data_IF_598330658640
#
_entry.id   IF_598330658640
#
_cell.length_a   1.000
_cell.length_b   1.000
_cell.length_c   1.000
_cell.angle_alpha   90.00
_cell.angle_beta   90.00
_cell.angle_gamma   90.00
#
_symmetry.space_group_name_H-M   'P 1'
#
loop_
_entity.id
_entity.type
_entity.pdbx_description
1 polymer ?
#
# COMPACT_ATOMS: atom_id res chain seq x y z
N UNK A 1 6.36 10.03 -11.31
CA UNK A 1 7.69 10.92 -11.55
C UNK A 1 8.92 10.45 -10.51
N UNK A 2 8.63 11.24 -8.88
CA UNK A 2 9.34 11.13 -8.07
C UNK A 2 10.12 9.23 -7.58
N UNK A 3 8.77 8.36 -7.66
CA UNK A 3 9.37 7.09 -7.55
C UNK A 3 10.09 6.73 -8.53
N UNK A 4 9.68 7.03 -9.76
CA UNK A 4 10.53 6.05 -10.84
C UNK A 4 11.60 6.62 -10.39
N UNK A 5 12.28 7.84 -10.21
CA UNK A 5 13.34 8.60 -10.56
C UNK A 5 13.96 8.18 -8.75
N UNK A 6 13.75 7.49 -8.19
CA UNK A 6 14.20 6.85 -6.99
C UNK A 6 14.64 5.39 -7.12
N UNK A 7 13.29 4.86 -7.78
CA UNK A 7 13.57 3.60 -8.09
C UNK A 7 14.90 3.10 -9.21
N UNK A 8 15.28 4.12 -10.28
CA UNK A 8 16.48 3.93 -10.63
C UNK A 8 17.26 3.90 -10.28
N UNK A 9 17.43 5.38 -9.74
CA UNK A 9 18.85 5.49 -8.82
C UNK A 9 19.18 4.65 -7.62
N UNK A 10 18.28 4.00 -6.90
CA UNK A 10 18.38 2.78 -6.34
C UNK A 10 18.58 1.87 -6.90
N UNK A 11 18.02 1.09 -7.93
CA UNK A 11 18.85 0.56 -8.91
C UNK A 11 20.24 0.58 -9.70
N UNK A 12 20.45 1.68 -10.07
CA UNK A 12 21.97 2.46 -10.25
C UNK A 12 22.78 2.14 -8.97
N UNK A 13 22.73 2.13 -7.57
CA UNK A 13 23.41 1.99 -6.88
C UNK A 13 23.43 0.91 -6.70
N UNK A 14 22.63 -0.18 -6.72
CA UNK A 14 22.46 -1.49 -6.70
C UNK A 14 24.14 -2.50 -7.60
N UNK A 15 23.64 -1.73 -8.64
CA UNK A 15 24.63 -2.17 -9.87
C UNK A 15 25.78 -1.75 -9.93
N UNK A 16 26.19 -0.55 -9.03
CA UNK A 16 27.44 0.19 -8.99
C UNK A 16 27.51 0.95 -10.28
N UNK A 17 26.08 1.20 -11.04
CA UNK A 17 26.20 2.26 -11.95
C UNK A 17 25.87 3.61 -11.74
N UNK A 18 27.30 4.70 -11.99
CA UNK A 18 27.47 5.81 -11.62
C UNK A 18 27.78 6.70 -12.64
N UNK A 19 27.14 7.53 -13.72
CA UNK A 19 27.32 8.17 -15.04
C UNK A 19 26.66 9.39 -14.75
N UNK A 20 26.90 10.14 -16.16
CA UNK A 20 25.90 11.37 -16.40
C UNK A 20 24.74 11.44 -16.51
N UNK A 21 23.85 10.48 -16.86
CA UNK A 21 22.51 9.97 -16.21
C UNK A 21 21.93 9.81 -14.81
N UNK A 22 23.08 9.50 -13.75
CA UNK A 22 22.62 9.53 -12.72
C UNK A 22 22.31 10.38 -12.16
N UNK A 23 23.95 11.63 -12.57
CA UNK A 23 23.77 12.69 -11.83
C UNK A 23 22.65 13.67 -12.28
N UNK A 24 22.58 13.67 -13.41
CA UNK A 24 20.64 14.67 -13.74
C UNK A 24 19.68 14.13 -13.14
N UNK A 25 19.33 12.66 -13.08
CA UNK A 25 18.29 12.30 -12.48
C UNK A 25 18.19 12.68 -10.91
N UNK A 26 18.98 12.49 -10.12
CA UNK A 26 19.67 12.77 -9.21
C UNK A 26 19.47 14.63 -8.48
N UNK A 27 19.66 15.18 -9.72
CA UNK A 27 19.65 16.85 -9.72
C UNK A 27 18.09 17.12 -10.15
N UNK A 28 17.22 16.41 -10.83
CA UNK A 28 15.99 16.61 -11.34
C UNK A 28 15.29 16.22 -10.34
N UNK A 29 15.64 15.17 -9.43
CA UNK A 29 14.83 14.58 -8.18
C UNK A 29 14.64 15.58 -7.15
N UNK A 30 15.73 16.40 -6.52
CA UNK A 30 15.89 17.31 -6.01
C UNK A 30 14.90 18.76 -6.37
N UNK A 31 14.53 18.76 -7.22
CA UNK A 31 13.66 19.86 -7.90
C UNK A 31 11.83 19.37 -7.63
N UNK A 32 12.02 18.17 -7.80
CA UNK A 32 10.70 18.16 -7.87
C UNK A 32 9.40 18.38 -6.21
N UNK A 33 8.59 19.40 -6.09
CA UNK A 33 8.24 19.79 -4.88
C UNK A 33 7.64 18.11 -4.45
N UNK A 34 7.32 18.43 -2.90
CA UNK A 34 6.35 17.49 -2.24
C UNK A 34 4.74 18.27 -2.46
N UNK A 35 4.24 16.58 -2.65
CA UNK A 35 2.61 17.12 -2.30
C UNK A 35 2.13 18.13 -1.27
N UNK A 36 1.35 18.61 -1.81
CA UNK A 36 1.20 19.99 -1.26
C UNK A 36 -0.67 19.40 -0.36
N UNK A 37 -1.17 20.52 0.57
CA UNK A 37 -2.52 20.24 1.33
C UNK A 37 -2.96 21.51 0.85
N UNK A 38 -4.40 21.30 0.72
CA UNK A 38 -5.34 22.28 0.13
C UNK A 38 -5.58 22.78 1.65
N UNK A 39 -6.49 23.94 1.24
CA UNK A 39 -7.11 25.10 2.89
C UNK A 39 -8.00 23.99 3.53
N UNK A 40 -8.61 23.13 2.98
CA UNK A 40 -9.69 22.26 3.53
C UNK A 40 -8.85 21.11 4.26
N UNK A 41 -7.59 21.04 4.22
CA UNK A 41 -6.80 19.82 4.54
C UNK A 41 -6.60 18.87 3.95
N UNK A 42 -6.82 18.99 2.47
CA UNK A 42 -6.87 17.86 1.42
C UNK A 42 -5.64 17.68 0.94
N UNK A 43 -5.13 16.07 -0.04
CA UNK A 43 -4.16 16.68 -0.53
C UNK A 43 -4.33 17.10 -2.04
N UNK A 44 -3.56 17.99 -2.56
CA UNK A 44 -3.93 18.69 -3.65
C UNK A 44 -3.69 17.84 -4.99
N UNK A 45 -4.87 17.56 -5.70
CA UNK A 45 -4.46 16.97 -7.15
C UNK A 45 -3.83 17.81 -8.33
N UNK A 46 -3.57 19.36 -7.80
CA UNK A 46 -3.17 19.99 -9.20
C UNK A 46 -2.06 21.15 -7.89
N UNK A 47 -2.08 21.78 -8.77
CA UNK A 47 -1.08 22.87 -8.41
C UNK A 47 -1.65 24.12 -7.63
N UNK A 48 -2.95 24.06 -7.94
CA UNK A 48 -3.78 25.19 -7.77
C UNK A 48 -5.20 24.49 -6.98
N UNK A 49 -5.68 25.50 -6.21
CA UNK A 49 -6.83 24.77 -5.84
C UNK A 49 -8.00 25.02 -6.83
N UNK A 50 -8.53 23.85 -7.38
CA UNK A 50 -9.40 23.95 -8.07
C UNK A 50 -10.85 23.28 -7.71
N UNK A 51 -11.99 23.72 -8.19
CA UNK A 51 -13.29 23.59 -7.65
C UNK A 51 -13.40 21.88 -8.98
N UNK A 52 -13.59 20.71 -8.08
CA UNK A 52 -14.09 19.38 -8.75
C UNK A 52 -15.17 18.96 -9.20
N UNK A 53 -15.38 19.63 -10.38
CA UNK A 53 -16.77 18.61 -11.29
C UNK A 53 -17.61 17.38 -10.68
N UNK A 54 -16.38 16.46 -10.25
CA UNK A 54 -16.88 15.25 -9.82
C UNK A 54 -16.17 14.64 -8.90
N UNK A 55 -16.77 15.11 -7.38
CA UNK A 55 -16.24 15.23 -6.09
C UNK A 55 -15.82 13.49 -5.99
N UNK A 56 -16.48 12.65 -6.43
CA UNK A 56 -16.75 10.97 -5.97
C UNK A 56 -15.83 10.43 -7.36
N UNK A 57 -15.29 11.09 -8.00
CA UNK A 57 -14.79 10.60 -8.97
C UNK A 57 -13.52 9.51 -8.59
N UNK A 58 -13.59 8.33 -9.61
CA UNK A 58 -12.83 7.27 -9.42
C UNK A 58 -11.15 7.31 -9.10
N UNK A 59 -10.57 8.05 -10.36
CA UNK A 59 -9.46 8.37 -10.17
C UNK A 59 -9.09 9.16 -9.29
N UNK A 60 -7.92 8.60 -8.51
CA UNK A 60 -6.88 9.47 -6.94
C UNK A 60 -5.73 8.95 -7.38
N UNK A 61 -5.19 9.91 -8.70
CA UNK A 61 -3.64 9.53 -8.84
C UNK A 61 -2.63 10.29 -7.84
N UNK A 62 -3.27 11.99 -7.25
CA UNK A 62 -3.08 12.61 -6.04
C UNK A 62 -2.18 11.77 -5.39
N UNK A 63 -2.85 10.68 -4.58
CA UNK A 63 -2.60 9.49 -3.72
C UNK A 63 -1.57 8.25 -4.03
N UNK A 64 -1.25 8.47 -5.25
CA UNK A 64 -0.28 7.84 -5.43
C UNK A 64 0.65 7.66 -4.43
N UNK A 65 1.20 8.82 -4.05
CA UNK A 65 2.59 9.14 -2.65
C UNK A 65 2.37 7.67 -2.06
N UNK A 66 1.28 7.69 -1.46
CA UNK A 66 0.73 6.69 -0.45
C UNK A 66 0.95 5.30 -0.64
N UNK A 67 -0.11 4.66 -1.82
CA UNK A 67 -0.18 3.63 -2.43
C UNK A 67 -0.40 3.65 -4.37
N UNK A 68 0.02 2.87 -4.76
CA UNK A 68 1.57 1.68 -4.75
C UNK A 68 2.70 2.88 -4.22
N UNK A 69 2.91 3.76 -4.03
CA UNK A 69 4.41 4.73 -3.67
C UNK A 69 4.25 4.30 -2.39
N UNK A 70 5.33 4.89 -1.82
CA UNK A 70 6.20 4.92 -0.66
C UNK A 70 6.31 6.16 -0.20
N UNK A 71 6.25 7.39 -0.75
CA UNK A 71 6.82 8.82 -0.38
C UNK A 71 5.97 9.35 0.78
N UNK A 72 4.90 8.78 0.82
CA UNK A 72 4.09 9.11 2.13
C UNK A 72 3.54 7.91 3.00
N UNK A 73 3.80 8.13 4.18
CA UNK A 73 4.25 7.06 5.04
C UNK A 73 4.06 7.15 6.46
N UNK A 74 3.19 6.69 6.96
CA UNK A 74 2.73 7.28 8.81
C UNK A 74 4.24 7.60 9.33
N UNK A 75 5.15 6.75 9.42
CA UNK A 75 6.56 7.18 9.91
C UNK A 75 7.07 8.55 9.54
N UNK A 76 7.67 8.83 8.22
CA UNK A 76 8.27 9.79 7.58
C UNK A 76 7.46 10.76 7.42
N UNK A 77 6.02 10.91 6.74
CA UNK A 77 4.83 12.28 6.57
C UNK A 77 3.85 11.87 7.15
N UNK A 78 3.43 11.92 8.32
CA UNK A 78 1.95 11.47 9.35
C UNK A 78 0.98 12.57 8.75
N UNK A 79 1.55 14.06 8.90
CA UNK A 79 0.66 14.93 8.08
C UNK A 79 0.19 14.56 6.74
N UNK A 80 1.01 14.35 5.44
CA UNK A 80 0.50 14.00 4.49
C UNK A 80 -0.22 12.81 4.69
N UNK A 81 -0.14 11.72 5.45
CA UNK A 81 -1.05 10.54 5.81
C UNK A 81 -2.51 11.35 6.15
N UNK A 82 -2.83 12.19 7.25
CA UNK A 82 -3.85 12.72 7.23
C UNK A 82 -4.53 13.71 6.02
N UNK A 83 -4.09 14.65 5.33
CA UNK A 83 -4.37 14.72 4.43
C UNK A 83 -4.83 14.10 3.24
N UNK A 84 -4.17 12.68 3.08
CA UNK A 84 -4.88 11.75 2.07
C UNK A 84 -6.13 10.88 2.84
N UNK A 85 -5.85 10.34 4.01
CA UNK A 85 -7.28 10.56 4.63
C UNK A 85 -8.25 11.66 4.37
N UNK A 86 -8.11 12.37 4.37
CA UNK A 86 -9.42 13.53 4.22
C UNK A 86 -9.23 13.32 2.73
N UNK A 87 -8.84 13.36 1.53
CA UNK A 87 -8.86 13.09 0.55
C UNK A 87 -10.12 11.71 -0.04
N UNK A 88 -9.50 10.79 0.96
CA UNK A 88 -10.25 9.65 0.70
C UNK A 88 -11.50 9.65 1.17
N UNK A 89 -11.68 10.24 2.39
CA UNK A 89 -12.98 10.24 3.18
C UNK A 89 -14.27 11.36 1.95
N UNK A 90 -13.54 12.05 1.80
CA UNK A 90 -14.15 13.24 0.49
C UNK A 90 -14.81 12.11 -0.68
N UNK A 91 -13.67 11.51 -1.26
CA UNK A 91 -14.02 11.05 -2.15
C UNK A 91 -15.10 10.16 -2.04
N UNK A 92 -14.85 8.90 -1.19
CA UNK A 92 -16.17 8.13 -0.80
C UNK A 92 -17.37 8.16 -0.14
N UNK A 93 -17.69 9.54 0.21
CA UNK A 93 -18.70 10.54 0.84
C UNK A 93 -19.40 11.23 -0.87
N UNK A 94 -18.92 10.61 -1.59
CA UNK A 94 -19.70 11.70 -2.55
C UNK A 94 -19.76 10.69 -3.61
N UNK A 95 -19.97 9.66 -3.47
CA UNK A 95 -20.81 8.31 -4.37
C UNK A 95 -20.08 7.83 -5.23
N UNK A 96 -18.78 7.66 -4.45
CA UNK A 96 -17.41 7.23 -5.33
C UNK A 96 -17.87 5.91 -5.89
N UNK A 97 -17.81 5.47 -7.33
CA UNK A 97 -17.52 4.04 -7.45
C UNK A 97 -16.42 3.60 -7.93
N UNK A 98 -16.51 2.70 -6.45
CA UNK A 98 -15.10 1.43 -6.86
C UNK A 98 -15.88 0.10 -7.31
N UNK A 99 -14.83 0.38 -8.19
CA UNK A 99 -14.68 -0.82 -9.36
C UNK A 99 -13.60 -0.81 -10.03
N UNK A 100 -13.39 -2.49 -10.52
CA UNK A 100 -11.84 -2.44 -11.35
C UNK A 100 -11.30 -2.29 -10.61
N UNK A 101 -9.64 -1.92 -11.19
CA UNK A 101 -8.81 -1.60 -10.86
C UNK A 101 -9.28 -0.42 -9.36
N UNK A 102 -10.25 0.56 -9.65
CA UNK A 102 -10.28 1.44 -8.49
C UNK A 102 -10.54 0.74 -7.32
N UNK A 103 -11.32 -0.24 -7.22
CA UNK A 103 -11.76 -0.94 -5.76
C UNK A 103 -10.70 -1.65 -5.12
N UNK A 104 -9.20 -1.93 -5.98
CA UNK A 104 -8.06 -2.51 -5.20
C UNK A 104 -7.70 -1.51 -4.81
N UNK A 105 -7.32 -0.33 -5.38
CA UNK A 105 -6.56 0.69 -5.39
C UNK A 105 -6.91 1.55 -3.74
N UNK A 106 -8.02 2.17 -3.86
CA UNK A 106 -8.81 2.28 -2.39
C UNK A 106 -8.92 1.10 -1.53
N UNK A 107 -9.03 -0.02 -1.08
CA UNK A 107 -9.25 -1.31 -0.33
C UNK A 107 -7.30 -1.37 0.17
N UNK A 108 -6.57 -1.11 -0.30
CA UNK A 108 -5.52 -1.68 -0.62
C UNK A 108 -4.35 -0.12 0.09
N UNK A 109 -5.33 1.53 0.21
CA UNK A 109 -4.96 2.19 0.66
C UNK A 109 -5.51 2.34 1.88
N UNK A 110 -6.68 2.24 1.93
CA UNK A 110 -7.86 1.67 3.69
C UNK A 110 -6.87 1.20 4.35
N UNK A 111 -5.52 -0.09 3.92
CA UNK A 111 -5.20 -1.09 4.17
C UNK A 111 -4.29 -0.43 5.02
N UNK A 112 -3.35 0.56 4.33
CA UNK A 112 -2.33 1.32 4.67
C UNK A 112 -2.29 2.77 5.80
N UNK A 113 -3.87 3.18 5.26
CA UNK A 113 -4.06 4.18 6.53
C UNK A 113 -4.63 3.18 8.06
N UNK A 114 -4.66 1.99 7.80
CA UNK A 114 -4.79 1.15 8.94
C UNK A 114 -6.11 1.09 9.45
N UNK A 115 -7.09 1.26 8.28
CA UNK A 115 -8.59 0.90 8.76
C UNK A 115 -8.85 -0.22 8.18
N UNK A 116 -8.60 -1.29 8.32
CA UNK A 116 -8.90 -2.74 7.93
C UNK A 116 -10.40 -2.78 7.89
N UNK A 117 -11.42 -2.52 8.78
CA UNK A 117 -12.77 -3.02 8.82
C UNK A 117 -13.26 -2.46 7.89
N UNK A 118 -12.66 -1.05 7.66
CA UNK A 118 -13.08 0.30 6.35
C UNK A 118 -13.11 -1.27 4.97
N UNK A 119 -11.40 -1.72 4.74
CA UNK A 119 -11.11 -1.65 3.93
C UNK A 119 -11.78 -3.46 3.23
N UNK A 120 -12.15 -4.28 4.53
CA UNK A 120 -13.14 -5.42 4.16
C UNK A 120 -13.93 -5.46 3.94
N UNK A 121 -15.39 -4.00 4.60
CA UNK A 121 -16.48 -3.87 4.42
C UNK A 121 -16.83 -3.74 2.74
N UNK A 122 -15.87 -3.05 2.20
CA UNK A 122 -15.70 -2.43 1.13
C UNK A 122 -15.43 -3.54 -0.25
N UNK A 123 -14.33 -4.61 0.23
CA UNK A 123 -14.29 -5.50 -0.42
C UNK A 123 -15.70 -6.63 -0.34
N UNK A 124 -16.07 -6.76 0.55
CA UNK A 124 -17.14 -7.35 0.72
C UNK A 124 -18.69 -7.26 0.15
N UNK A 125 -18.62 -5.51 -0.04
CA UNK A 125 -20.13 -5.08 -0.86
C UNK A 125 -19.47 -4.95 -2.46
N UNK A 126 -18.53 -4.54 -2.60
CA UNK A 126 -18.03 -4.10 -3.74
C UNK A 126 -17.24 -5.48 -4.91
N UNK A 127 -17.05 -6.33 -4.31
CA UNK A 127 -16.17 -7.46 -4.66
C UNK A 127 -16.98 -9.09 -4.41
N UNK A 128 -16.85 -9.13 -3.75
CA UNK A 128 -17.04 -10.72 -3.18
C UNK A 128 -19.32 -10.60 -3.29
N UNK A 129 -19.65 -9.66 -2.88
CA UNK A 129 -20.85 -10.30 -3.67
C UNK A 129 -21.32 -10.14 -5.17
N UNK A 130 -20.43 -9.46 -5.97
CA UNK A 130 -20.70 -8.94 -7.11
C UNK A 130 -19.76 -10.09 -8.20
N UNK A 131 -18.42 -10.63 -7.49
CA UNK A 131 -18.60 -11.29 -8.44
C UNK A 131 -18.44 -13.13 -8.76
N UNK A 132 -18.67 -13.10 -9.98
CA UNK A 132 -18.84 -14.79 -10.66
C UNK A 132 -17.70 -15.61 -10.00
N UNK A 133 -18.44 -16.36 -9.97
CA UNK A 133 -17.56 -18.17 -9.83
C UNK A 133 -15.99 -18.26 -10.04
N UNK A 134 -15.81 -17.91 -11.01
CA UNK A 134 -14.52 -17.78 -11.60
C UNK A 134 -13.58 -16.46 -10.73
N UNK A 135 -14.35 -15.75 -9.90
CA UNK A 135 -13.94 -14.49 -9.45
C UNK A 135 -13.73 -13.12 -10.34
N UNK A 136 -14.02 -12.97 -11.52
CA UNK A 136 -14.25 -11.97 -12.00
C UNK A 136 -15.21 -11.15 -11.53
N UNK A 137 -14.69 -9.77 -11.31
CA UNK A 137 -16.13 -9.04 -11.28
C UNK A 137 -16.62 -8.15 -12.82
N UNK A 138 -17.24 -7.71 -13.11
CA UNK A 138 -17.83 -6.70 -14.11
C UNK A 138 -17.42 -5.07 -13.96
N UNK A 139 -16.63 -4.18 -14.41
CA UNK A 139 -16.35 -3.28 -14.50
C UNK A 139 -16.50 -2.75 -15.83
N UNK A 140 -17.84 -1.61 -15.52
CA UNK A 140 -18.44 -0.98 -16.99
C UNK A 140 -19.08 -2.09 -18.18
N UNK A 141 -19.30 -3.27 -17.84
CA UNK A 141 -20.14 -4.37 -18.16
C UNK A 141 -18.70 -5.21 -19.38
N UNK A 142 -17.85 -5.28 -18.37
CA UNK A 142 -16.59 -5.89 -19.00
C UNK A 142 -15.88 -6.61 -17.70
N UNK A 143 -15.37 -7.81 -18.04
CA UNK A 143 -14.17 -8.40 -16.53
C UNK A 143 -12.84 -7.18 -16.77
N UNK A 144 -12.36 -6.81 -15.56
CA UNK A 144 -11.02 -6.64 -15.34
C UNK A 144 -10.26 -7.17 -14.00
N UNK A 145 -9.13 -7.28 -15.02
CA UNK A 145 -8.10 -8.19 -14.20
C UNK A 145 -7.46 -7.09 -12.92
N UNK A 146 -7.86 -5.70 -13.63
CA UNK A 146 -7.05 -5.19 -12.39
C UNK A 146 -7.47 -5.01 -10.76
N UNK A 147 -9.30 -5.82 -10.69
CA UNK A 147 -9.93 -6.10 -9.53
C UNK A 147 -9.56 -7.46 -8.74
N UNK A 148 -9.00 -8.26 -10.03
CA UNK A 148 -8.47 -9.75 -9.62
C UNK A 148 -7.50 -9.77 -9.11
N UNK A 149 -6.65 -8.84 -9.25
CA UNK A 149 -5.00 -8.44 -8.56
C UNK A 149 -4.94 -7.68 -7.37
N UNK A 150 -5.99 -6.39 -7.63
CA UNK A 150 -5.80 -5.48 -6.13
C UNK A 150 -6.32 -5.80 -5.24
N UNK A 151 -7.54 -6.42 -5.94
CA UNK A 151 -8.47 -6.93 -4.31
C UNK A 151 -7.33 -8.01 -3.59
N UNK A 152 -6.50 -9.10 -3.90
CA UNK A 152 -6.22 -10.14 -3.33
C UNK A 152 -4.50 -9.13 -2.55
N UNK A 153 -3.80 -7.81 -3.19
CA UNK A 153 -3.29 -7.28 -3.26
C UNK A 153 -3.61 -6.63 -1.62
N UNK A 154 -4.41 -6.00 -1.66
CA UNK A 154 -5.50 -5.62 -0.34
C UNK A 154 -5.16 -6.43 0.83
N UNK A 155 -5.98 -7.75 0.82
CA UNK A 155 -5.80 -8.56 2.07
C UNK A 155 -4.63 -9.10 2.19
N UNK A 156 -3.99 -8.89 1.43
CA UNK A 156 -2.00 -8.92 1.60
C UNK A 156 -1.86 -7.37 2.38
N UNK A 157 -2.14 -6.34 2.07
CA UNK A 157 -1.65 -5.36 3.03
C UNK A 157 -2.23 -5.26 4.23
N UNK A 158 -3.39 -5.93 4.20
CA UNK A 158 -4.13 -6.31 6.04
C UNK A 158 -3.25 -6.84 6.95
N UNK A 159 -2.33 -7.70 6.23
CA UNK A 159 -2.17 -8.74 7.22
C UNK A 159 -0.65 -8.80 7.29
N UNK A 160 -0.14 -8.02 6.23
CA UNK A 160 1.39 -8.24 5.92
C UNK A 160 2.08 -6.55 4.74
N UNK A 161 2.89 -5.95 5.54
CA UNK A 161 3.10 -4.68 4.65
C UNK A 161 5.18 -4.73 4.82
N UNK A 162 5.46 -4.17 3.73
CA UNK A 162 6.77 -4.09 3.20
C UNK A 162 7.28 -2.92 2.56
N UNK A 163 6.19 -2.07 2.76
CA UNK A 163 6.84 -0.58 1.80
C UNK A 163 7.60 0.40 2.36
N UNK A 164 7.69 0.42 3.78
CA UNK A 164 8.56 0.84 4.33
C UNK A 164 9.60 0.36 4.97
N UNK A 165 10.69 1.05 5.45
CA UNK A 165 11.70 0.50 6.64
C UNK A 165 11.76 -0.60 7.44
N UNK A 166 10.44 -1.21 7.79
CA UNK A 166 9.99 -2.23 8.25
C UNK A 166 9.15 -3.03 7.70
N UNK A 167 8.85 -4.41 8.17
CA UNK A 167 7.87 -5.33 8.02
C UNK A 167 7.44 -5.71 8.68
N UNK A 168 5.96 -5.18 8.53
CA UNK A 168 4.52 -5.26 9.46
C UNK A 168 3.91 -6.16 9.38
N UNK A 169 3.38 -6.45 10.66
CA UNK A 169 3.16 -7.94 10.92
C UNK A 169 1.50 -7.09 11.32
N UNK A 170 0.64 -8.13 11.11
CA UNK A 170 -0.84 -7.73 10.91
C UNK A 170 -1.18 -6.67 11.46
N UNK A 171 -0.86 -5.12 10.12
CA UNK A 171 -0.66 -3.92 10.47
C UNK A 171 -2.26 -3.40 10.48
N UNK A 172 -3.29 -3.55 9.76
CA UNK A 172 -4.38 -3.58 9.58
C UNK A 172 -5.43 -4.36 9.93
N UNK A 173 -5.64 -5.54 10.56
CA UNK A 173 -6.03 -7.04 10.33
C UNK A 173 -7.32 -6.57 10.99
N UNK A 174 -8.60 -6.67 9.82
CA UNK A 174 -9.95 -6.66 10.28
C UNK A 174 -10.36 -7.62 11.61
N UNK A 175 -10.70 -6.52 12.49
CA UNK A 175 -11.87 -7.32 13.50
C UNK A 175 -12.81 -8.82 13.00
N UNK A 176 -13.19 -8.76 12.14
CA UNK A 176 -13.68 -9.77 11.97
C UNK A 176 -12.58 -11.12 11.59
N UNK A 177 -11.34 -10.83 11.01
CA UNK A 177 -10.64 -11.84 10.93
C UNK A 177 -9.89 -11.97 12.33
N UNK A 178 -10.39 -12.76 13.44
CA UNK A 178 -10.59 -13.04 15.13
C UNK A 178 -9.09 -13.83 14.88
N UNK A 179 -9.16 -15.01 14.35
CA UNK A 179 -7.89 -16.24 13.90
C UNK A 179 -7.90 -16.44 12.60
N UNK A 180 -6.65 -16.84 12.39
CA UNK A 180 -6.26 -17.06 11.03
C UNK A 180 -4.75 -17.74 11.10
N UNK A 181 -4.55 -18.60 9.92
CA UNK A 181 -3.26 -18.59 9.15
C UNK A 181 -2.93 -18.48 7.76
N UNK A 182 -1.67 -17.89 7.32
CA UNK A 182 -0.93 -17.58 6.01
C UNK A 182 -0.31 -17.82 5.82
N UNK A 183 -0.06 -18.82 4.50
CA UNK A 183 1.83 -19.45 4.19
C UNK A 183 2.48 -19.08 2.85
N UNK A 184 3.39 -18.47 3.04
CA UNK A 184 3.79 -17.98 1.75
C UNK A 184 4.13 -16.51 1.59
N UNK A 185 3.20 -16.11 1.76
CA UNK A 185 3.84 -14.60 2.08
C UNK A 185 5.05 -14.09 1.80
N UNK A 186 5.20 -13.37 0.50
CA UNK A 186 6.72 -12.30 0.28
C UNK A 186 5.82 -11.30 0.76
N UNK A 187 7.39 -10.71 0.84
CA UNK A 187 8.05 -9.71 1.38
C UNK A 187 9.59 -9.02 0.71
N UNK A 188 9.19 -7.53 0.74
CA UNK A 188 10.82 -7.08 0.27
C UNK A 188 11.56 -6.94 0.71
N UNK A 189 12.99 -7.81 0.31
CA UNK A 189 14.10 -8.06 1.11
C UNK A 189 14.38 -9.54 0.61
N UNK A 190 13.32 -10.18 0.24
CA UNK A 190 13.73 -11.40 -0.53
C UNK A 190 12.96 -12.16 0.52
N UNK A 191 12.38 -12.26 1.75
CA UNK A 191 11.85 -12.92 2.78
C UNK A 191 10.24 -13.37 2.61
N UNK A 192 10.14 -14.87 3.18
CA UNK A 192 8.98 -15.53 2.74
C UNK A 192 8.04 -15.83 4.02
N UNK A 193 7.21 -15.37 4.48
CA UNK A 193 6.36 -15.25 5.93
C UNK A 193 5.58 -16.33 5.97
N UNK A 194 5.53 -17.13 6.70
CA UNK A 194 4.27 -17.95 7.31
C UNK A 194 3.59 -17.41 8.88
N UNK A 195 2.40 -17.20 8.86
CA UNK A 195 1.92 -16.37 10.32
C UNK A 195 0.71 -16.84 10.22
N UNK A 196 0.77 -17.15 11.80
CA UNK A 196 -0.73 -17.54 12.69
C UNK A 196 -0.80 -16.73 13.72
N UNK A 197 -2.61 -16.63 13.59
CA UNK A 197 -2.82 -15.13 14.66
C UNK A 197 -4.38 -15.71 15.26
N UNK A 198 -4.90 -15.43 16.81
CA UNK A 198 -5.70 -16.09 17.42
C UNK A 198 -6.32 -14.99 18.16
N UNK A 199 -7.67 -14.84 18.16
CA UNK A 199 -8.04 -13.40 19.26
C UNK A 199 -7.72 -11.84 18.68
N UNK A 200 -6.52 -11.74 17.39
CA UNK A 200 -6.40 -10.60 17.02
C UNK A 200 -5.21 -10.43 16.97
N UNK A 201 -4.66 -11.72 17.32
CA UNK A 201 -2.60 -11.60 18.32
C UNK A 201 -2.42 -12.62 17.29
N UNK A 202 -0.81 -12.06 16.97
CA UNK A 202 0.24 -12.74 16.57
C UNK A 202 0.65 -14.01 17.22
N UNK A 203 0.28 -15.20 17.12
CA UNK A 203 0.88 -15.97 17.74
C UNK A 203 1.69 -16.90 17.12
N UNK A 204 2.07 -17.03 15.84
CA UNK A 204 3.98 -16.95 15.41
C UNK A 204 3.91 -16.64 14.13
N UNK A 205 4.97 -16.54 13.74
CA UNK A 205 6.04 -16.05 12.88
C UNK A 205 6.97 -17.48 12.27
N UNK A 206 6.83 -18.30 11.35
CA UNK A 206 8.32 -18.31 10.78
C UNK A 206 8.71 -17.73 9.24
N UNK A 207 9.60 -17.14 9.29
CA UNK A 207 10.21 -16.09 8.50
C UNK A 207 11.72 -16.76 7.65
N UNK A 208 11.44 -17.44 6.33
CA UNK A 208 12.58 -17.72 5.20
C UNK A 208 13.22 -16.86 4.68
N UNK A 209 14.42 -16.80 5.27
CA UNK A 209 15.38 -15.59 4.70
C UNK A 209 15.96 -16.25 2.65
N UNK A 210 15.09 -15.82 1.79
CA UNK A 210 16.04 -16.26 0.30
C UNK A 210 17.67 -15.51 0.46
N UNK A 211 17.98 -14.41 0.89
CA UNK A 211 19.02 -13.65 0.43
C UNK A 211 20.16 -13.68 1.69
N UNK A 212 19.52 -13.63 3.11
CA UNK A 212 20.26 -13.59 3.80
C UNK A 212 20.26 -12.00 4.46
N UNK A 213 20.33 -11.90 5.40
CA UNK A 213 20.90 -9.88 6.00
C UNK A 213 19.65 -9.69 7.40
N UNK A 214 19.79 -8.43 7.37
CA UNK A 214 18.78 -8.11 8.23
C UNK A 214 17.31 -7.79 8.07
N UNK A 215 16.69 -8.16 8.63
CA UNK A 215 14.91 -7.94 8.58
C UNK A 215 14.92 -7.38 9.72
N UNK A 216 13.81 -6.28 9.68
CA UNK A 216 13.41 -5.21 10.24
C UNK A 216 11.80 -5.52 10.53
N UNK A 217 11.44 -6.64 11.82
CA UNK A 217 10.07 -6.42 11.64
C UNK A 217 9.68 -5.60 12.88
N UNK A 218 8.42 -4.96 12.48
CA UNK A 218 7.56 -4.48 13.64
C UNK A 218 5.81 -5.02 13.79
N UNK A 219 5.84 -4.89 14.93
CA UNK A 219 4.39 -5.70 15.94
C UNK A 219 4.22 -5.27 17.01
N UNK A 220 2.65 -4.88 16.60
CA UNK A 220 2.14 -3.44 17.52
C UNK A 220 3.03 -2.42 18.15
N UNK A 221 3.65 -1.55 17.05
CA UNK A 221 4.60 -0.51 17.30
C UNK A 221 5.89 -1.08 18.04
N UNK A 222 6.16 -2.07 18.32
CA UNK A 222 7.51 -2.57 18.56
C UNK A 222 8.31 -2.78 17.53
N UNK A 223 9.81 -2.65 17.49
CA UNK A 223 10.51 -3.26 16.50
C UNK A 223 11.57 -4.07 17.09
N UNK A 224 11.86 -5.18 16.03
CA UNK A 224 12.80 -6.16 16.44
C UNK A 224 13.56 -5.91 15.10
N UNK A 225 14.88 -6.11 15.14
CA UNK A 225 15.75 -6.67 14.10
C UNK A 225 15.94 -8.43 14.34
N UNK A 226 16.51 -8.66 12.91
CA UNK A 226 17.08 -10.13 13.34
C UNK A 226 18.11 -9.71 12.12
N UNK A 227 19.02 -10.75 12.13
CA UNK A 227 19.86 -11.27 11.07
C UNK A 227 19.73 -12.73 10.57
N UNK A 228 19.28 -12.61 9.63
CA UNK A 228 18.93 -13.86 9.06
C UNK A 228 20.41 -14.15 8.17
N UNK A 229 19.98 -15.56 7.71
CA UNK A 229 21.18 -16.53 6.84
C UNK A 229 20.25 -16.99 5.38
N UNK A 230 21.09 -17.17 4.42
CA UNK A 230 20.66 -17.22 2.98
C UNK A 230 19.85 -18.65 3.13
N UNK A 231 18.99 -18.91 2.59
CA UNK A 231 18.14 -20.62 2.84
C UNK A 231 17.31 -20.96 4.38
N UNK A 232 17.66 -20.13 5.36
CA UNK A 232 16.94 -20.74 6.60
C UNK A 232 15.70 -19.90 6.91
N UNK A 233 15.22 -20.45 7.60
CA UNK A 233 14.27 -19.92 8.45
C UNK A 233 14.46 -19.97 9.67
#
# INVERSE_FOLDING_TARGET
IWNTFRDFLEACKILGINNEETVEVEASMKKLSMPTIANDGRLMEWTEELEETEPGHRHISHLWGMMPGNRITQDKTPHLVDAVRKSLDYRLNHNYHAQGWSLGWVTSMLARLKEGDKSLDMMQHNYFTKAYPNMFVDAHGRPQVGDMMGVPLAMIELILQSHTDYIDLLPSLPTAWKDGKVTGLCARGAFVFDMEWKAGKLISTNIKSLKGGKCLLRYEGKVKELTTESGKS
#
